data_IF_643997016626
#
_entry.id   IF_643997016626
#
_cell.length_a   1.000
_cell.length_b   1.000
_cell.length_c   1.000
_cell.angle_alpha   90.00
_cell.angle_beta   90.00
_cell.angle_gamma   90.00
#
_symmetry.space_group_name_H-M   'P 1'
#
loop_
_entity.id
_entity.type
_entity.pdbx_description
1 polymer ?
#
# COMPACT_ATOMS: atom_id res chain seq x y z
N UNK A 1 0.08 -17.01 11.27
CA UNK A 1 -0.58 -15.63 11.02
C UNK A 1 -0.36 -14.75 11.31
N UNK A 2 0.06 -14.55 12.51
CA UNK A 2 0.65 -13.32 13.59
C UNK A 2 2.28 -13.05 12.62
N UNK A 3 3.36 -13.71 13.16
CA UNK A 3 4.66 -13.70 12.31
C UNK A 3 4.46 -13.82 10.66
N UNK A 4 3.61 -14.02 10.37
CA UNK A 4 3.67 -13.58 8.75
C UNK A 4 2.92 -12.62 8.22
N UNK A 5 2.12 -11.88 9.06
CA UNK A 5 0.93 -10.90 9.27
C UNK A 5 2.55 -9.63 9.28
N UNK A 6 3.56 -9.62 10.60
CA UNK A 6 4.20 -8.76 10.97
C UNK A 6 5.67 -8.67 9.83
N UNK A 7 6.05 -9.85 9.06
CA UNK A 7 6.32 -9.59 7.94
C UNK A 7 6.03 -8.89 6.66
N UNK A 8 4.83 -9.33 6.26
CA UNK A 8 4.20 -8.45 5.57
C UNK A 8 3.91 -6.78 5.71
N UNK A 9 3.90 -6.54 6.62
CA UNK A 9 3.38 -5.25 7.41
C UNK A 9 5.22 -4.83 7.44
N UNK A 10 6.24 -5.11 7.83
CA UNK A 10 7.73 -4.65 8.04
C UNK A 10 7.69 -4.43 6.57
N UNK A 11 7.56 -5.30 5.14
CA UNK A 11 7.59 -4.83 3.80
C UNK A 11 6.93 -3.79 3.59
N UNK A 12 5.56 -3.95 4.09
CA UNK A 12 5.01 -2.76 3.09
C UNK A 12 5.25 -1.05 4.04
N UNK A 13 5.98 -0.86 5.30
CA UNK A 13 6.18 0.14 6.14
C UNK A 13 7.77 0.15 5.28
N UNK A 14 8.67 -0.43 5.54
CA UNK A 14 10.08 0.30 4.98
C UNK A 14 9.41 0.46 3.60
N UNK A 15 8.90 0.43 2.81
CA UNK A 15 8.89 0.23 1.14
C UNK A 15 8.20 2.26 1.66
N UNK A 16 7.09 2.34 2.44
CA UNK A 16 6.18 3.18 2.15
C UNK A 16 7.35 4.40 3.22
N UNK A 17 8.07 4.06 3.81
CA UNK A 17 9.01 4.68 4.57
C UNK A 17 10.31 5.42 3.74
N UNK A 18 10.33 4.49 2.71
CA UNK A 18 11.69 4.62 1.64
C UNK A 18 10.90 5.84 0.96
N UNK A 19 10.02 5.58 0.22
CA UNK A 19 9.20 6.78 -0.82
C UNK A 19 8.77 8.17 0.46
N UNK A 20 8.32 8.06 1.14
CA UNK A 20 8.34 9.13 1.97
C UNK A 20 9.49 9.95 2.40
N UNK A 21 10.62 9.23 2.06
CA UNK A 21 11.93 10.18 2.52
C UNK A 21 12.36 10.77 1.09
N UNK A 22 12.02 10.14 0.26
CA UNK A 22 12.13 10.74 -1.15
C UNK A 22 11.66 11.85 -1.42
N UNK A 23 9.79 11.55 -1.23
CA UNK A 23 9.07 12.67 -1.01
C UNK A 23 9.31 14.11 -0.29
N UNK A 24 9.95 13.94 0.86
CA UNK A 24 10.25 14.81 1.70
C UNK A 24 11.75 15.85 1.29
N UNK A 25 12.23 14.66 0.55
CA UNK A 25 13.73 15.39 0.17
C UNK A 25 13.44 16.30 -1.35
N UNK A 26 11.93 15.85 -2.04
CA UNK A 26 11.74 17.07 -3.26
C UNK A 26 11.14 17.96 -2.93
N UNK A 27 10.24 17.71 -1.73
CA UNK A 27 8.91 18.55 -1.29
C UNK A 27 9.64 19.86 -0.54
N UNK A 28 9.62 21.20 -1.86
CA UNK A 28 9.64 22.54 -1.42
C UNK A 28 8.07 23.59 -1.07
N UNK A 29 7.71 23.29 -0.42
CA UNK A 29 6.15 24.01 0.28
C UNK A 29 6.48 25.58 -0.15
N UNK A 30 7.13 26.09 0.09
CA UNK A 30 7.73 27.89 -0.51
C UNK A 30 7.28 28.18 -1.86
N UNK A 31 8.49 26.96 -2.66
CA UNK A 31 8.50 27.26 -3.95
C UNK A 31 7.10 26.40 -4.73
N UNK A 32 6.02 25.61 -4.52
CA UNK A 32 5.05 25.23 -4.82
C UNK A 32 3.90 26.14 -4.51
N UNK A 33 3.36 26.82 -3.22
CA UNK A 33 2.88 27.35 -2.94
C UNK A 33 2.90 28.86 -3.87
N UNK A 34 3.99 29.30 -4.31
CA UNK A 34 4.02 30.49 -5.09
C UNK A 34 3.59 30.51 -6.37
N UNK A 35 3.98 29.31 -6.94
CA UNK A 35 3.23 28.90 -8.16
C UNK A 35 2.44 28.66 -8.23
N UNK A 36 1.46 27.83 -7.05
CA UNK A 36 -0.28 28.11 -7.21
C UNK A 36 -0.60 29.70 -7.15
N UNK A 37 -0.37 30.32 -6.13
CA UNK A 37 -0.66 31.62 -6.13
C UNK A 37 -0.65 32.21 -7.33
N UNK A 38 0.31 32.54 -8.35
CA UNK A 38 0.93 32.78 -9.48
C UNK A 38 0.11 32.80 -10.52
N UNK A 39 -0.12 31.30 -10.54
CA UNK A 39 -1.64 30.62 -11.66
C UNK A 39 -2.76 31.32 -11.10
N UNK A 40 -3.10 31.14 -10.17
CA UNK A 40 -4.58 31.62 -9.82
C UNK A 40 -4.68 33.14 -10.17
N UNK A 41 -3.76 34.05 -9.70
CA UNK A 41 -3.39 35.39 -9.78
C UNK A 41 -2.71 36.01 -10.95
N UNK A 42 -3.56 37.17 -11.91
CA UNK A 42 -2.44 37.53 -13.10
C UNK A 42 -1.31 38.63 -12.67
N UNK A 43 -0.42 37.64 -11.84
CA UNK A 43 0.69 38.66 -11.13
C UNK A 43 1.77 37.49 -11.73
N UNK A 44 2.95 38.48 -11.81
CA UNK A 44 4.17 36.95 -12.71
C UNK A 44 4.91 36.49 -11.37
N UNK A 45 4.87 36.13 -11.28
CA UNK A 45 5.95 34.55 -11.01
C UNK A 45 6.94 34.78 -10.73
N UNK A 46 7.90 34.58 -9.67
CA UNK A 46 9.42 34.96 -9.43
C UNK A 46 10.01 33.53 -10.12
N UNK A 47 9.31 33.00 -10.65
CA UNK A 47 9.97 31.31 -10.66
C UNK A 47 8.87 30.69 -12.08
N UNK A 48 9.86 30.75 -13.08
CA UNK A 48 9.10 30.21 -14.11
C UNK A 48 8.53 28.87 -13.91
N UNK A 49 7.65 28.41 -14.81
CA UNK A 49 7.45 26.74 -14.94
C UNK A 49 8.63 26.10 -15.31
N UNK A 50 9.49 26.52 -16.48
CA UNK A 50 11.10 25.57 -16.50
C UNK A 50 11.72 25.23 -14.64
N UNK A 51 11.88 26.21 -14.30
CA UNK A 51 12.47 26.43 -12.86
C UNK A 51 12.03 25.28 -12.09
N UNK A 52 11.01 25.66 -11.88
CA UNK A 52 10.18 24.29 -10.69
C UNK A 52 9.90 23.21 -11.51
N UNK A 53 10.10 22.96 -12.84
CA UNK A 53 10.30 21.66 -13.10
C UNK A 53 11.81 21.12 -13.51
N UNK A 54 12.74 21.87 -13.51
CA UNK A 54 14.33 22.07 -13.00
C UNK A 54 14.34 21.13 -11.22
N UNK A 55 13.14 21.80 -10.58
CA UNK A 55 13.10 21.15 -9.37
C UNK A 55 12.45 19.82 -8.83
N UNK A 56 11.76 19.75 -9.97
CA UNK A 56 11.53 18.16 -10.21
C UNK A 56 12.90 16.70 -10.60
N UNK A 57 13.08 16.76 -9.66
CA UNK A 57 14.58 15.43 -10.32
C UNK A 57 13.98 14.71 -11.14
N UNK A 58 14.69 14.61 -12.05
CA UNK A 58 14.03 13.65 -12.82
C UNK A 58 14.35 11.89 -12.20
N UNK A 59 13.18 11.39 -11.45
CA UNK A 59 13.32 10.33 -10.57
C UNK A 59 12.86 9.24 -11.70
N UNK A 60 13.22 8.03 -12.10
CA UNK A 60 12.93 7.01 -12.97
C UNK A 60 11.73 6.60 -12.59
N UNK A 61 10.61 6.27 -12.95
CA UNK A 61 9.43 5.60 -12.56
C UNK A 61 8.53 6.35 -11.69
N UNK A 62 9.09 7.48 -11.74
CA UNK A 62 8.14 9.06 -10.73
C UNK A 62 7.91 9.97 -11.45
N UNK A 63 6.31 9.91 -11.20
CA UNK A 63 5.81 11.91 -11.90
C UNK A 63 5.76 12.10 -10.56
N UNK A 64 5.97 13.71 -10.24
CA UNK A 64 5.82 14.79 -9.51
C UNK A 64 4.88 15.65 -10.32
N UNK A 65 3.93 15.98 -9.40
CA UNK A 65 2.82 17.37 -9.80
C UNK A 65 2.42 18.01 -8.62
N UNK A 66 1.44 19.26 -9.20
CA UNK A 66 1.08 19.99 -8.80
C UNK A 66 -0.42 20.07 -9.01
N UNK A 67 -1.30 19.85 -8.13
CA UNK A 67 -3.20 19.90 -8.16
C UNK A 67 -3.41 21.42 -7.33
N UNK A 68 -3.77 22.16 -8.10
CA UNK A 68 -4.60 23.48 -7.68
C UNK A 68 -5.36 23.22 -6.61
N UNK A 69 -6.19 24.26 -6.16
CA UNK A 69 -7.43 23.71 -5.27
C UNK A 69 -8.67 23.16 -6.16
N UNK A 70 -8.96 23.22 -7.19
CA UNK A 70 -10.27 22.87 -7.97
C UNK A 70 -10.17 21.35 -8.19
N UNK A 71 -8.69 20.47 -8.08
CA UNK A 71 -8.10 19.32 -8.54
C UNK A 71 -7.78 19.22 -10.34
N UNK A 72 -7.31 20.54 -10.98
CA UNK A 72 -6.86 20.15 -12.15
C UNK A 72 -5.17 19.85 -11.77
N UNK A 73 -4.78 19.38 -12.46
CA UNK A 73 -3.00 19.08 -12.39
C UNK A 73 -2.55 20.23 -13.02
N UNK A 74 -2.05 21.12 -12.43
CA UNK A 74 -1.18 22.78 -13.35
C UNK A 74 0.28 22.56 -13.16
N UNK A 75 1.22 21.32 -12.53
CA UNK A 75 2.21 21.03 -13.27
C UNK A 75 2.20 19.74 -12.90
N UNK A 76 3.41 19.23 -14.18
CA UNK A 76 3.98 17.89 -14.06
C UNK A 76 4.92 17.57 -14.73
N UNK A 77 5.71 16.64 -14.20
CA UNK A 77 7.13 16.25 -14.89
C UNK A 77 6.90 15.03 -16.53
N UNK A 78 5.25 14.46 -15.99
CA UNK A 78 4.51 13.63 -17.06
C UNK A 78 3.46 15.12 -17.26
N UNK A 79 4.17 15.49 -18.95
CA UNK A 79 3.27 16.55 -19.33
C UNK A 79 1.81 16.58 -20.07
N UNK A 80 1.95 14.94 -19.93
CA UNK A 80 0.65 14.67 -20.61
C UNK A 80 -0.44 14.59 -19.35
N UNK A 81 -0.09 14.69 -17.93
CA UNK A 81 -1.30 15.09 -16.91
C UNK A 81 -1.62 16.00 -16.77
N UNK A 82 -0.99 17.15 -17.27
CA UNK A 82 -1.36 18.86 -17.01
C UNK A 82 -2.92 18.34 -17.41
N UNK A 83 -3.70 19.80 -16.74
CA UNK A 83 -5.02 19.54 -17.11
C UNK A 83 -5.60 18.71 -16.85
N UNK A 84 -5.35 17.70 -16.49
CA UNK A 84 -6.49 16.37 -15.83
C UNK A 84 -7.13 17.30 -14.35
N UNK A 85 -8.22 16.44 -14.42
CA UNK A 85 -9.19 17.18 -13.30
C UNK A 85 -8.79 15.55 -12.69
N UNK A 86 -7.96 15.55 -11.21
CA UNK A 86 -7.89 14.57 -10.57
C UNK A 86 -9.51 14.27 -9.57
N UNK A 87 -10.62 15.07 -9.34
CA UNK A 87 -11.90 14.84 -9.03
C UNK A 87 -12.59 13.93 -9.53
N UNK A 88 -12.37 13.53 -10.87
CA UNK A 88 -13.43 12.42 -11.61
C UNK A 88 -13.07 10.88 -10.91
N UNK A 89 -12.18 10.57 -9.75
CA UNK A 89 -11.98 9.56 -8.80
C UNK A 89 -12.63 9.89 -7.61
N UNK A 90 -13.75 9.76 -7.59
CA UNK A 90 -14.75 9.60 -6.42
C UNK A 90 -13.73 9.88 -5.19
N UNK A 91 -12.45 8.61 -5.08
CA UNK A 91 -11.78 8.38 -3.93
C UNK A 91 -10.62 10.29 -3.49
N UNK A 92 -10.38 10.21 -4.33
CA UNK A 92 -9.71 11.83 -4.39
C UNK A 92 -10.54 13.49 -4.26
N UNK A 93 -11.81 13.23 -3.92
CA UNK A 93 -12.90 14.30 -3.84
C UNK A 93 -12.46 14.58 -2.75
N UNK A 94 -12.29 13.73 -1.41
CA UNK A 94 -12.39 13.88 -0.01
C UNK A 94 -10.95 14.57 0.15
N UNK A 95 -10.22 14.70 -0.56
CA UNK A 95 -8.53 15.02 -0.32
C UNK A 95 -8.61 16.85 -0.92
N UNK A 96 -9.51 17.06 -1.88
CA UNK A 96 -9.70 18.31 -1.86
C UNK A 96 -10.20 19.12 -1.18
N UNK A 97 -11.04 18.23 -0.07
CA UNK A 97 -11.34 18.84 0.84
C UNK A 97 -10.87 19.22 2.20
N UNK A 98 -10.58 20.63 2.77
CA UNK A 98 -10.37 21.24 3.49
C UNK A 98 -9.60 20.48 4.70
N UNK A 99 -10.72 19.63 5.35
CA UNK A 99 -10.92 18.81 6.45
C UNK A 99 -9.83 17.76 6.11
N UNK A 100 -8.53 17.04 6.54
CA UNK A 100 -8.03 15.82 6.01
C UNK A 100 -6.78 15.97 6.69
N UNK A 101 -6.20 14.66 6.53
CA UNK A 101 -4.72 14.00 6.97
C UNK A 101 -4.25 15.51 6.00
N UNK A 102 -2.81 15.71 6.47
CA UNK A 102 -1.81 16.59 5.54
C UNK A 102 -1.29 15.40 4.47
N UNK A 103 -0.76 14.65 4.68
CA UNK A 103 -0.13 13.43 3.81
C UNK A 103 -1.18 12.26 4.03
N UNK A 104 -1.09 11.69 2.60
CA UNK A 104 -2.07 10.69 2.54
C UNK A 104 -1.55 9.98 1.46
N UNK A 105 -2.41 8.59 1.16
CA UNK A 105 -1.53 6.93 0.66
C UNK A 105 -2.60 6.85 -0.21
N UNK A 106 -2.08 6.69 -1.56
CA UNK A 106 -3.45 6.13 -2.45
C UNK A 106 -2.98 5.85 -3.73
N UNK A 107 -3.57 4.17 -3.70
CA UNK A 107 -3.25 3.55 -5.43
C UNK A 107 -4.68 3.83 -5.82
N UNK A 108 -4.09 4.90 -7.36
CA UNK A 108 -4.90 4.52 -8.71
C UNK A 108 -4.84 4.12 -9.68
N UNK A 109 -5.97 4.23 -10.44
CA UNK A 109 -5.74 3.78 -11.77
C UNK A 109 -4.70 4.91 -12.48
N UNK A 110 -4.02 5.17 -13.38
CA UNK A 110 -3.03 5.64 -14.21
C UNK A 110 -4.05 6.54 -15.28
N UNK A 111 -4.39 7.70 -15.19
CA UNK A 111 -5.25 7.91 -16.20
C UNK A 111 -5.29 7.87 -17.55
N UNK A 112 -3.97 7.59 -17.99
CA UNK A 112 -3.44 7.41 -19.48
C UNK A 112 -2.67 5.98 -19.79
N UNK A 113 -2.30 5.40 -18.46
CA UNK A 113 -1.53 4.41 -18.66
C UNK A 113 -2.51 2.71 -18.39
N UNK A 114 -2.52 1.43 -18.52
CA UNK A 114 -2.88 0.93 -17.73
C UNK A 114 -2.27 -0.06 -16.67
N UNK A 115 -2.24 0.76 -15.88
CA UNK A 115 -0.99 1.19 -14.07
C UNK A 115 -1.84 1.46 -13.22
N UNK A 116 -0.98 0.77 -12.56
CA UNK A 116 -1.83 1.55 -11.33
C UNK A 116 -0.32 2.26 -10.51
N UNK A 117 -0.59 3.48 -10.09
CA UNK A 117 0.33 4.47 -9.06
C UNK A 117 -0.18 4.43 -7.71
N UNK A 118 0.64 4.64 -6.56
CA UNK A 118 0.77 4.57 -5.73
C UNK A 118 1.19 6.35 -5.36
N UNK A 119 0.42 6.55 -5.05
CA UNK A 119 0.43 8.81 -4.65
C UNK A 119 0.72 9.05 -3.27
N UNK A 120 1.60 9.80 -2.89
CA UNK A 120 1.91 10.35 -1.87
C UNK A 120 1.57 11.73 -1.76
N UNK A 121 0.26 12.67 -1.62
CA UNK A 121 -0.23 13.56 -1.31
C UNK A 121 0.05 14.37 -0.21
N UNK A 122 0.79 15.88 -0.29
CA UNK A 122 0.87 16.65 0.91
C UNK A 122 -0.16 18.04 0.57
N UNK A 123 -1.08 18.09 1.04
CA UNK A 123 -1.58 19.75 1.32
C UNK A 123 -1.28 20.81 1.03
N UNK A 124 -1.06 21.89 0.50
CA UNK A 124 -0.50 23.27 0.53
C UNK A 124 -1.43 24.03 0.80
N UNK A 125 -0.87 25.06 1.88
CA UNK A 125 -1.39 26.45 2.54
C UNK A 125 -1.10 27.40 2.42
N UNK A 126 -1.65 28.45 2.09
CA UNK A 126 -0.44 29.69 2.57
C UNK A 126 -0.57 30.09 4.00
N UNK A 127 -0.17 31.02 3.93
CA UNK A 127 0.76 31.95 5.19
C UNK A 127 -0.88 31.87 6.24
N UNK A 128 -2.10 32.04 5.82
CA UNK A 128 -3.20 32.38 6.54
C UNK A 128 -4.08 31.22 6.87
N UNK A 129 -3.50 30.08 6.50
CA UNK A 129 -4.14 28.69 6.40
C UNK A 129 -5.35 28.47 5.36
N UNK A 130 -5.36 29.10 4.49
CA UNK A 130 -6.13 29.24 2.92
C UNK A 130 -5.54 27.69 2.04
N UNK A 131 -6.12 26.61 1.74
CA UNK A 131 -6.17 26.13 1.00
C UNK A 131 -5.45 26.27 -0.73
N UNK A 132 -4.72 25.95 -0.81
CA UNK A 132 -4.10 26.27 -1.90
C UNK A 132 -4.26 25.10 -3.10
N UNK A 133 -4.01 23.83 -2.61
CA UNK A 133 -3.72 22.57 -3.51
C UNK A 133 -2.76 21.91 -2.88
N UNK A 134 -2.47 20.68 -3.85
CA UNK A 134 -1.68 19.21 -3.11
C UNK A 134 -0.11 19.12 -4.34
N UNK A 135 0.62 18.90 -3.30
CA UNK A 135 1.80 18.52 -3.75
C UNK A 135 1.36 17.11 -4.36
N UNK A 136 1.69 16.26 -5.24
CA UNK A 136 1.57 14.98 -5.82
C UNK A 136 2.53 13.87 -6.29
N UNK A 137 2.79 13.49 -5.30
CA UNK A 137 4.25 12.18 -5.84
C UNK A 137 3.59 11.04 -5.98
N UNK A 138 3.64 10.71 -7.13
CA UNK A 138 3.26 9.44 -7.82
C UNK A 138 3.80 8.22 -8.54
N UNK A 139 4.05 7.10 -7.80
CA UNK A 139 5.36 6.44 -7.96
C UNK A 139 4.64 4.77 -9.00
N UNK A 140 5.23 4.83 -10.39
CA UNK A 140 4.78 4.32 -11.49
C UNK A 140 5.78 3.06 -11.41
N UNK A 141 5.97 2.48 -10.24
CA UNK A 141 7.06 1.61 -10.26
C UNK A 141 6.66 0.44 -10.38
N UNK A 142 7.23 -0.92 -10.89
CA UNK A 142 7.24 -2.10 -11.11
C UNK A 142 7.19 -2.94 -9.78
N UNK A 143 8.51 -1.87 -9.04
CA UNK A 143 8.69 -2.16 -7.01
C UNK A 143 7.08 -2.13 -6.45
N UNK A 144 6.06 -1.28 -6.96
CA UNK A 144 4.56 -1.10 -6.15
C UNK A 144 3.87 -2.68 -6.44
N UNK A 145 3.95 -3.15 -7.90
CA UNK A 145 3.20 -4.15 -8.41
C UNK A 145 4.20 -5.26 -7.56
N UNK A 146 5.25 -5.50 -7.31
CA UNK A 146 6.27 -6.35 -6.32
C UNK A 146 5.98 -5.98 -5.23
N UNK A 147 5.51 -5.13 -4.78
CA UNK A 147 4.86 -4.93 -3.64
C UNK A 147 3.71 -5.75 -2.92
N UNK A 148 3.23 -5.45 -4.26
CA UNK A 148 1.46 -5.93 -3.86
C UNK A 148 0.93 -7.05 -4.31
N UNK A 149 1.75 -7.90 -4.74
CA UNK A 149 1.88 -9.56 -5.16
C UNK A 149 2.84 -9.99 -4.16
N UNK A 150 3.83 -9.34 -3.46
CA UNK A 150 4.48 -9.70 -2.30
C UNK A 150 3.29 -10.30 -1.07
N UNK A 151 2.51 -8.80 -0.52
CA UNK A 151 1.26 -8.82 0.10
C UNK A 151 0.36 -9.38 -0.30
N UNK A 152 0.33 -10.05 -1.15
CA UNK A 152 -0.66 -11.57 -1.86
C UNK A 152 -0.18 -12.49 -1.51
N UNK A 153 0.77 -12.58 -1.76
CA UNK A 153 1.54 -14.08 -1.68
C UNK A 153 1.28 -14.85 -0.19
N UNK A 154 0.71 -15.14 0.22
CA UNK A 154 0.87 -16.40 1.05
C UNK A 154 0.48 -18.09 0.90
N UNK A 155 1.36 -18.12 -0.05
CA UNK A 155 1.22 -19.69 -1.00
C UNK A 155 -0.27 -20.11 -1.05
N UNK A 156 -0.21 -21.52 -1.42
CA UNK A 156 -1.39 -21.87 -2.18
C UNK A 156 -2.93 -21.95 -1.67
N UNK A 157 -2.17 -21.66 0.14
CA UNK A 157 -3.06 -21.77 1.31
C UNK A 157 -3.85 -20.14 1.24
N UNK A 158 -3.88 -19.66 1.77
CA UNK A 158 -4.30 -18.23 2.09
C UNK A 158 -3.97 -17.58 1.04
N UNK A 159 -5.28 -16.26 1.25
CA UNK A 159 -4.80 -15.54 0.40
C UNK A 159 -5.08 -14.15 1.58
N UNK A 160 -3.79 -13.17 0.88
CA UNK A 160 -3.33 -11.73 1.47
C UNK A 160 -3.60 -10.67 0.56
N UNK A 161 -4.10 -9.14 1.63
CA UNK A 161 -4.76 -8.36 0.74
C UNK A 161 -4.81 -7.67 1.45
N UNK A 162 -4.78 -6.21 1.04
CA UNK A 162 -4.98 -4.77 1.56
C UNK A 162 -6.37 -4.43 1.14
N UNK A 163 -6.91 -3.33 2.11
CA UNK A 163 -8.16 -2.44 2.00
C UNK A 163 -7.76 -1.01 2.09
N UNK A 164 -8.70 -0.61 1.74
CA UNK A 164 -8.38 1.30 2.20
C UNK A 164 -9.94 1.35 2.97
N UNK A 165 -9.68 2.85 3.42
CA UNK A 165 -10.51 3.21 4.46
C UNK A 165 -11.78 3.42 3.71
N UNK A 166 -12.30 3.29 2.94
CA UNK A 166 -13.47 3.37 1.94
C UNK A 166 -13.76 2.02 1.39
N UNK A 167 -13.79 0.62 1.93
CA UNK A 167 -13.58 -1.10 1.86
C UNK A 167 -13.14 -1.29 0.22
N UNK A 168 -12.38 -0.62 -0.63
CA UNK A 168 -11.59 -0.61 -2.01
C UNK A 168 -10.50 -1.57 -1.76
N UNK A 169 -10.69 -2.35 -2.42
CA UNK A 169 -9.11 -4.14 -2.67
C UNK A 169 -7.99 -2.81 -3.25
N UNK A 170 -7.01 -2.92 -2.75
CA UNK A 170 -5.76 -2.15 -2.58
C UNK A 170 -4.62 -3.05 -3.80
N UNK A 171 -4.77 -4.39 -3.63
CA UNK A 171 -3.73 -5.55 -3.99
C UNK A 171 -4.81 -6.10 -5.17
N UNK A 172 -4.28 -6.99 -5.88
CA UNK A 172 -5.09 -8.35 -6.80
C UNK A 172 -5.44 -8.93 -6.12
N UNK A 173 -6.60 -9.46 -6.88
CA UNK A 173 -7.19 -10.61 -5.61
C UNK A 173 -6.83 -11.75 -6.86
N UNK A 174 -6.84 -12.87 -5.94
CA UNK A 174 -6.39 -14.68 -6.94
C UNK A 174 -7.62 -14.72 -7.46
N UNK A 175 -8.64 -14.55 -6.94
CA UNK A 175 -10.32 -15.16 -6.73
C UNK A 175 -11.20 -13.95 -8.07
N UNK A 176 -10.24 -13.00 -8.43
CA UNK A 176 -11.38 -11.96 -9.65
C UNK A 176 -10.62 -12.29 -10.63
N UNK A 177 -10.99 -12.72 -11.71
CA UNK A 177 -10.45 -12.49 -12.90
C UNK A 177 -10.63 -10.96 -13.81
N UNK A 178 -9.38 -10.73 -14.46
CA UNK A 178 -10.19 -9.40 -15.02
C UNK A 178 -8.50 -8.60 -15.25
N UNK A 179 -8.13 -7.60 -15.99
CA UNK A 179 -7.73 -6.52 -15.78
C UNK A 179 -8.06 -6.07 -14.38
N UNK A 180 -6.86 -5.51 -14.05
CA UNK A 180 -6.41 -5.16 -12.33
C UNK A 180 -6.78 -6.26 -11.58
N UNK A 181 -7.37 -7.65 -11.53
CA UNK A 181 -7.93 -8.51 -10.66
C UNK A 181 -8.27 -7.91 -9.42
N UNK A 182 -9.75 -6.77 -9.63
CA UNK A 182 -10.69 -6.47 -8.81
C UNK A 182 -9.72 -4.82 -7.95
N UNK A 183 -8.24 -4.64 -8.05
CA UNK A 183 -7.92 -3.37 -7.87
C UNK A 183 -8.52 -2.36 -8.06
N UNK A 184 -8.69 -1.60 -6.58
CA UNK A 184 -9.62 -0.01 -7.36
C UNK A 184 -11.13 -0.35 -7.41
N UNK A 185 -11.40 -1.13 -7.60
CA UNK A 185 -13.26 -1.62 -8.84
C UNK A 185 -14.20 -2.33 -7.33
N UNK A 186 -12.97 -3.24 -6.45
CA UNK A 186 -13.49 -4.46 -5.93
C UNK A 186 -14.05 -3.71 -4.35
N UNK A 187 -15.21 -4.08 -3.89
CA UNK A 187 -15.47 -3.35 -2.63
C UNK A 187 -15.59 -4.60 -1.82
N UNK A 188 -14.65 -4.49 -0.97
CA UNK A 188 -14.78 -5.89 0.47
C UNK A 188 -15.68 -5.16 1.37
N UNK A 189 -17.05 -5.99 1.48
CA UNK A 189 -17.76 -5.59 2.48
C UNK A 189 -17.89 -6.93 3.55
N UNK A 190 -16.90 -6.83 4.06
CA UNK A 190 -17.27 -8.23 5.25
C UNK A 190 -16.96 -7.48 6.78
N UNK A 191 -17.71 -8.69 7.89
CA UNK A 191 -17.63 -8.66 8.81
C UNK A 191 -16.26 -8.11 9.65
N UNK A 192 -15.00 -8.33 9.18
CA UNK A 192 -13.83 -8.21 9.43
C UNK A 192 -12.98 -6.71 9.14
N UNK A 193 -13.75 -6.48 7.31
CA UNK A 193 -13.55 -5.43 7.37
C UNK A 193 -13.93 -4.34 7.86
N UNK A 194 -15.47 -4.08 8.00
CA UNK A 194 -15.74 -3.04 9.20
C UNK A 194 -15.32 -3.13 10.44
N UNK A 195 -14.76 -4.00 11.06
CA UNK A 195 -14.31 -4.19 12.23
C UNK A 195 -12.62 -3.27 12.16
N UNK A 196 -12.02 -3.63 11.51
CA UNK A 196 -10.83 -3.23 11.25
C UNK A 196 -10.85 -1.43 10.78
N UNK A 197 -11.37 -1.42 9.57
CA UNK A 197 -11.75 0.33 9.90
C UNK A 197 -12.47 1.07 10.76
N UNK A 198 -13.57 0.24 11.69
CA UNK A 198 -13.87 0.85 12.89
C UNK A 198 -12.70 1.04 14.01
N UNK A 199 -11.95 0.29 13.73
CA UNK A 199 -10.69 -0.18 14.49
C UNK A 199 -10.03 1.41 14.07
N UNK A 200 -9.95 2.02 12.78
CA UNK A 200 -9.06 2.43 12.31
C UNK A 200 -9.96 3.63 12.88
N UNK A 201 -10.92 4.44 12.28
CA UNK A 201 -11.41 5.05 12.82
C UNK A 201 -12.07 5.89 14.50
N UNK A 202 -11.15 4.39 14.97
CA UNK A 202 -11.38 4.62 16.59
C UNK A 202 -9.91 5.67 16.96
N UNK A 203 -8.97 5.29 15.92
CA UNK A 203 -7.55 5.72 16.38
C UNK A 203 -7.75 7.16 16.19
N UNK A 204 -6.89 8.25 16.99
CA UNK A 204 -6.53 9.52 16.85
C UNK A 204 -5.57 9.23 15.72
N UNK A 205 -5.61 10.33 14.34
CA UNK A 205 -5.16 10.84 13.73
C UNK A 205 -3.39 11.05 13.62
N UNK A 206 -2.60 11.16 14.44
CA UNK A 206 -1.53 11.02 15.08
C UNK A 206 -0.79 10.13 15.53
N UNK A 207 -1.52 8.73 15.94
CA UNK A 207 -0.75 7.42 15.98
C UNK A 207 -0.12 6.56 15.31
N UNK A 208 1.11 6.43 15.54
CA UNK A 208 1.09 5.59 13.97
C UNK A 208 0.95 3.64 14.50
N UNK A 209 -0.19 3.88 15.07
CA UNK A 209 -0.19 1.99 15.99
C UNK A 209 -0.95 1.66 14.81
N UNK A 210 -0.24 0.00 14.83
CA UNK A 210 -0.26 -0.77 14.13
C UNK A 210 -1.37 -2.10 15.37
N UNK A 211 -2.58 -2.18 14.64
CA UNK A 211 -3.40 -3.11 15.47
C UNK A 211 -3.79 -4.44 15.08
N UNK A 212 -3.50 -5.67 15.45
CA UNK A 212 -3.99 -6.83 15.22
C UNK A 212 -5.76 -7.13 15.47
N UNK A 213 -6.08 -7.50 14.26
CA UNK A 213 -7.32 -8.15 14.63
C UNK A 213 -7.59 -9.68 15.36
N UNK A 214 -9.04 -10.27 15.98
CA UNK A 214 -8.77 -11.52 16.57
C UNK A 214 -8.86 -12.85 15.17
N UNK A 215 -8.34 -13.23 15.42
CA UNK A 215 -8.68 -14.36 14.10
C UNK A 215 -10.57 -15.13 14.27
N UNK A 216 -11.24 -14.74 13.33
CA UNK A 216 -12.53 -14.65 13.03
C UNK A 216 -13.00 -15.32 11.64
N UNK A 217 -13.95 -16.18 12.19
CA UNK A 217 -15.14 -17.27 10.84
C UNK A 217 -16.21 -15.85 10.60
N UNK A 218 -15.89 -15.74 8.75
CA UNK A 218 -16.83 -15.09 8.18
C UNK A 218 -16.92 -15.16 6.88
N UNK A 219 -17.99 -14.82 6.33
CA UNK A 219 -17.93 -15.18 4.65
C UNK A 219 -17.21 -13.69 3.98
N UNK A 220 -16.25 -14.33 3.26
CA UNK A 220 -15.05 -13.54 2.19
C UNK A 220 -15.78 -12.62 1.24
N UNK A 221 -15.46 -11.84 0.65
CA UNK A 221 -15.52 -10.69 -0.21
C UNK A 221 -16.56 -11.68 -1.65
N UNK A 222 -15.38 -12.67 -1.65
CA UNK A 222 -16.04 -13.54 -2.84
C UNK A 222 -17.00 -15.08 -2.73
N UNK A 223 -17.45 -15.16 -1.74
CA UNK A 223 -18.42 -16.31 -0.74
C UNK A 223 -17.87 -16.83 -0.01
N UNK A 224 -17.02 -17.43 -0.55
CA UNK A 224 -16.56 -18.43 0.80
C UNK A 224 -16.64 -18.26 2.37
N UNK A 225 -16.74 -19.39 3.04
CA UNK A 225 -16.30 -18.91 4.78
C UNK A 225 -15.14 -19.56 4.89
N UNK A 226 -14.34 -18.23 5.66
CA UNK A 226 -12.94 -17.81 5.30
C UNK A 226 -12.84 -18.57 6.92
N UNK A 227 -11.28 -18.51 7.50
CA UNK A 227 -11.08 -17.89 9.16
C UNK A 227 -10.18 -16.82 8.33
N UNK A 228 -10.06 -15.51 9.35
CA UNK A 228 -9.34 -14.45 8.80
C UNK A 228 -8.95 -13.49 9.86
N UNK A 229 -8.01 -12.37 9.74
CA UNK A 229 -7.52 -11.60 10.88
C UNK A 229 -6.72 -10.76 9.73
N UNK A 230 -7.19 -9.37 10.79
CA UNK A 230 -7.25 -8.54 9.98
C UNK A 230 -5.54 -7.94 10.67
N UNK A 231 -5.18 -6.42 10.23
CA UNK A 231 -4.04 -5.74 11.04
C UNK A 231 -4.46 -4.05 10.26
N UNK A 232 -5.00 -3.20 11.25
CA UNK A 232 -5.41 -1.57 10.97
C UNK A 232 -4.11 -1.11 11.12
N UNK A 233 -3.33 -0.31 9.78
CA UNK A 233 -2.53 0.07 10.01
C UNK A 233 -2.83 1.67 9.90
N UNK A 234 -2.72 2.30 10.62
CA UNK A 234 -3.28 3.50 11.15
C UNK A 234 -2.79 4.98 10.55
N UNK A 235 -1.20 4.89 10.07
CA UNK A 235 -0.42 5.86 9.34
C UNK A 235 -0.81 5.34 7.86
N UNK A 236 -1.58 4.31 7.31
CA UNK A 236 -1.60 4.70 5.91
C UNK A 236 -3.26 4.48 5.89
N UNK A 237 -4.21 4.59 6.58
CA UNK A 237 -5.27 3.70 6.75
C UNK A 237 -5.89 2.91 5.70
N UNK A 238 -4.62 2.01 5.78
CA UNK A 238 -5.35 0.32 5.28
C UNK A 238 -5.11 -0.42 6.23
N UNK A 239 -6.11 -1.43 6.07
CA UNK A 239 -6.12 -2.66 6.42
C UNK A 239 -5.81 -3.33 5.88
N UNK A 240 -4.99 -4.47 6.13
CA UNK A 240 -3.95 -6.19 5.68
C UNK A 240 -5.08 -7.04 6.03
N UNK A 241 -5.23 -8.05 5.38
CA UNK A 241 -6.13 -9.18 5.90
C UNK A 241 -5.50 -10.70 5.49
N UNK A 242 -5.23 -11.87 6.07
CA UNK A 242 -4.84 -12.77 5.58
C UNK A 242 -6.12 -13.29 6.00
N UNK A 243 -7.15 -14.39 5.00
CA UNK A 243 -7.73 -15.50 4.50
C UNK A 243 -7.57 -16.45 4.63
N UNK A 244 -7.77 -17.95 5.46
CA UNK A 244 -8.05 -19.27 4.76
C UNK A 244 -9.33 -19.67 4.59
N UNK A 245 -9.74 -20.36 3.31
CA UNK A 245 -10.95 -21.07 3.28
C UNK A 245 -10.61 -22.18 4.27
N UNK A 246 -12.11 -21.92 4.77
CA UNK A 246 -12.38 -22.99 5.99
C UNK A 246 -12.30 -24.41 6.03
N UNK A 247 -12.66 -24.57 4.64
CA UNK A 247 -12.58 -26.57 4.15
C UNK A 247 -11.36 -26.86 3.78
N UNK A 248 -10.58 -25.79 3.50
CA UNK A 248 -9.22 -25.81 3.29
C UNK A 248 -8.19 -25.72 4.06
N UNK A 249 -8.50 -24.99 5.44
CA UNK A 249 -7.83 -24.95 6.52
C UNK A 249 -7.19 -26.05 7.16
N UNK A 250 -7.76 -27.07 7.35
CA UNK A 250 -7.15 -28.39 7.95
C UNK A 250 -6.41 -29.27 7.28
N UNK A 251 -6.98 -29.49 5.85
CA UNK A 251 -5.99 -30.25 4.72
C UNK A 251 -4.23 -29.74 4.60
N UNK A 252 -4.69 -28.50 4.32
CA UNK A 252 -3.42 -27.74 3.83
C UNK A 252 -2.66 -27.67 4.96
N UNK A 253 -3.37 -27.28 6.10
CA UNK A 253 -2.33 -26.65 7.67
C UNK A 253 -1.60 -28.17 7.84
N UNK A 254 -2.87 -29.23 7.62
CA UNK A 254 -2.04 -30.84 8.36
C UNK A 254 -0.86 -31.12 7.04
N UNK A 255 -1.29 -30.68 5.84
CA UNK A 255 -0.18 -31.00 4.93
C UNK A 255 1.44 -30.51 5.12
N UNK A 256 1.37 -29.04 5.80
CA UNK A 256 2.06 -28.28 5.79
C UNK A 256 2.77 -28.65 7.43
N UNK A 257 2.51 -29.19 8.10
CA UNK A 257 2.41 -29.27 9.12
C UNK A 257 3.63 -31.28 9.13
N UNK A 258 3.18 -31.68 8.53
CA UNK A 258 3.31 -33.34 8.53
C UNK A 258 4.56 -32.95 7.33
N UNK A 259 4.77 -32.34 6.30
CA UNK A 259 5.95 -32.26 5.46
C UNK A 259 7.12 -31.58 6.42
N UNK A 260 6.79 -30.62 7.48
CA UNK A 260 8.02 -30.17 8.27
C UNK A 260 8.10 -30.97 9.61
N UNK A 261 7.47 -31.60 10.15
CA UNK A 261 7.59 -32.46 10.89
C UNK A 261 8.46 -33.76 10.52
N UNK A 262 7.90 -34.45 8.82
CA UNK A 262 8.24 -35.63 8.11
C UNK A 262 10.17 -34.95 8.27
N UNK A 263 10.43 -33.51 7.76
CA UNK A 263 11.84 -33.02 7.24
C UNK A 263 12.42 -32.98 8.40
N UNK A 264 12.13 -32.41 9.79
CA UNK A 264 12.66 -32.29 11.12
C UNK A 264 12.93 -33.61 11.28
N UNK A 265 12.35 -34.93 11.18
CA UNK A 265 12.34 -36.28 11.54
C UNK A 265 13.76 -36.89 10.84
N UNK A 266 13.37 -36.97 9.59
CA UNK A 266 14.74 -37.17 8.38
C UNK A 266 16.15 -36.25 8.63
N UNK A 267 16.27 -35.14 8.80
CA UNK A 267 17.19 -34.42 9.66
C UNK A 267 18.11 -35.19 10.74
N UNK A 268 16.75 -35.06 11.84
CA UNK A 268 17.69 -36.04 12.86
C UNK A 268 18.00 -37.33 12.42
N UNK A 269 17.12 -38.33 11.85
CA UNK A 269 18.08 -39.06 11.26
C UNK A 269 19.35 -38.97 10.61
N UNK A 270 19.26 -38.73 9.93
CA UNK A 270 20.63 -38.40 9.32
C UNK A 270 21.88 -37.79 9.87
N UNK A 271 21.64 -36.67 11.14
CA UNK A 271 22.40 -36.66 11.91
C UNK A 271 23.26 -37.93 12.64
N UNK A 272 22.00 -38.84 13.09
CA UNK A 272 22.09 -39.82 13.56
C UNK A 272 23.36 -40.81 12.90
N UNK A 273 22.99 -40.91 11.40
CA UNK A 273 23.62 -41.93 10.56
C UNK A 273 25.14 -41.22 10.61
N UNK A 274 25.40 -39.89 10.53
CA UNK A 274 26.20 -39.16 10.34
C UNK A 274 27.25 -39.59 11.43
N UNK A 275 27.13 -39.04 12.53
CA UNK A 275 27.20 -39.08 14.17
C UNK A 275 28.03 -40.80 14.04
N UNK A 276 27.24 -41.74 13.73
CA UNK A 276 27.90 -42.47 13.52
C UNK A 276 29.16 -43.25 12.60
N UNK A 277 28.52 -43.13 11.39
CA UNK A 277 29.57 -42.84 10.64
C UNK A 277 31.11 -42.35 11.17
N UNK A 278 31.14 -41.25 11.46
CA UNK A 278 32.49 -40.62 11.86
C UNK A 278 32.97 -41.43 12.80
N UNK A 279 32.28 -41.99 14.35
CA UNK A 279 32.25 -42.79 15.12
C UNK A 279 32.95 -44.24 14.71
N UNK A 280 32.46 -44.82 13.55
CA UNK A 280 33.01 -46.23 13.11
C UNK A 280 34.48 -45.77 12.40
N UNK A 281 34.46 -44.86 11.97
CA UNK A 281 35.70 -44.19 11.01
C UNK A 281 37.25 -44.00 11.85
N UNK A 282 36.67 -43.11 12.87
CA UNK A 282 37.53 -42.45 14.38
C UNK A 282 37.94 -44.36 14.93
N UNK A 283 37.38 -45.11 15.22
CA UNK A 283 37.40 -46.40 15.43
C UNK A 283 38.30 -47.23 14.37
N UNK A 284 38.77 -47.24 13.50
CA UNK A 284 39.96 -47.79 12.54
C UNK A 284 41.20 -47.12 12.64
N UNK A 285 41.29 -45.93 12.91
CA UNK A 285 42.35 -45.24 13.05
C UNK A 285 42.85 -45.86 14.71
#
# INVERSE_FOLDING_TARGET
MDSILREKIDLITNFIEEEEREFYQIYDEDLFLEFLESNQSSSKTSYSKDEIMNSFVIVENKSLGLVNSSGIIVLDNNNGLIGFNVSTYPETVKYLEVAGPELTYRILPHPLENTFYLLLNKKIYDKNGTYEGIFSYRLLDDKLEILLDKVGDFGDFAEGYLINQEYILITPSTHVFGEGAGRVIQAVNTSNSLECLNTLSGLGKENNEIIFGELNEYESYWGEKVIGQYVAMNKLNWCLFVEIEKDNFFKKYFEFLIVKEIFGFFMVVFLFVLFGYFKYENSKT
#
